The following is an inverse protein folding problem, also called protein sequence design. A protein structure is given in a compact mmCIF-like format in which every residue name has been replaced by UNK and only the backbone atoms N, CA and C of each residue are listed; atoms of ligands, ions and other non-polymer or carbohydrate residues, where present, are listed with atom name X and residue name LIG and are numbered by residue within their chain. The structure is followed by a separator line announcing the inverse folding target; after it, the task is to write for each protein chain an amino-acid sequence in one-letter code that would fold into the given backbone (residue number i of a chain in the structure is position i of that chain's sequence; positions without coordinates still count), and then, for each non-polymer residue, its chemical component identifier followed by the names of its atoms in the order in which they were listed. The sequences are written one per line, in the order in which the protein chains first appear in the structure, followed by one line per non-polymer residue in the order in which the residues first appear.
data_IF_984920447779
#
_entry.id   IF_984920447779
#
_cell.length_a   1.000
_cell.length_b   1.000
_cell.length_c   1.000
_cell.angle_alpha   90.00
_cell.angle_beta   90.00
_cell.angle_gamma   90.00
#
_symmetry.space_group_name_H-M   'P 1'
#
loop_
_entity.id
_entity.type
_entity.pdbx_description
1 polymer ?
#
# COMPACT_ATOMS: atom_id res chain seq x y z
N UNK A 1 -1.19 -30.81 33.73
CA UNK A 1 -2.23 -31.48 32.49
C UNK A 1 -1.46 -31.18 31.60
N UNK A 2 -1.33 -31.92 30.17
CA UNK A 2 -0.70 -31.45 29.18
C UNK A 2 -1.98 -30.74 28.23
N UNK A 3 -1.38 -29.43 27.73
CA UNK A 3 -1.96 -29.00 26.39
C UNK A 3 -2.05 -29.59 25.64
N UNK A 4 -3.16 -30.41 24.94
CA UNK A 4 -3.31 -30.55 23.49
C UNK A 4 -2.29 -30.24 22.43
N UNK A 5 -1.71 -31.21 22.02
CA UNK A 5 -0.98 -31.20 21.28
C UNK A 5 -1.26 -30.49 19.64
N UNK A 6 -0.94 -29.56 19.33
CA UNK A 6 -1.51 -28.77 18.10
C UNK A 6 -2.07 -29.56 16.91
N UNK A 7 -3.41 -29.70 16.87
CA UNK A 7 -4.47 -30.53 15.91
C UNK A 7 -3.77 -30.09 14.28
N UNK A 8 -3.00 -30.65 13.47
CA UNK A 8 -2.82 -30.56 11.87
C UNK A 8 -3.76 -31.36 11.09
N UNK A 9 -4.45 -30.84 9.97
CA UNK A 9 -4.87 -31.69 9.27
C UNK A 9 -3.79 -32.10 7.59
N UNK A 10 -3.93 -33.27 7.67
CA UNK A 10 -3.15 -33.31 6.35
C UNK A 10 -3.94 -33.10 5.05
N UNK A 11 -3.98 -31.98 4.32
CA UNK A 11 -4.07 -31.48 3.41
C UNK A 11 -3.91 -32.23 2.25
N UNK A 12 -2.25 -32.51 1.77
CA UNK A 12 -1.84 -33.39 0.55
C UNK A 12 -0.97 -34.30 1.37
N UNK A 13 0.12 -34.83 0.33
CA UNK A 13 0.52 -36.00 0.70
C UNK A 13 1.96 -35.18 1.32
N UNK A 14 2.14 -35.57 2.62
CA UNK A 14 3.38 -34.77 3.32
C UNK A 14 3.01 -33.20 3.40
N UNK A 15 2.17 -32.47 3.34
CA UNK A 15 2.17 -31.39 3.69
C UNK A 15 0.41 -31.06 5.04
N UNK A 16 1.03 -30.83 5.78
CA UNK A 16 0.33 -30.25 7.22
C UNK A 16 -0.04 -29.18 7.27
N UNK A 17 -1.52 -28.81 7.66
CA UNK A 17 -1.76 -27.55 7.85
C UNK A 17 -2.63 -27.31 8.97
N UNK A 18 -2.67 -26.49 9.69
CA UNK A 18 -3.19 -25.86 11.09
C UNK A 18 -5.15 -25.95 10.91
N UNK A 19 -5.44 -27.02 12.18
CA UNK A 19 -6.94 -27.56 11.68
C UNK A 19 -7.80 -25.78 11.88
N UNK A 20 -6.88 -24.81 12.09
CA UNK A 20 -7.99 -23.50 12.14
C UNK A 20 -7.88 -22.65 11.22
N UNK A 21 -6.67 -23.55 10.01
CA UNK A 21 -6.95 -22.83 8.68
C UNK A 21 -7.74 -23.88 7.66
N UNK A 22 -8.62 -24.50 7.53
CA UNK A 22 -9.78 -25.51 7.34
C UNK A 22 -9.50 -24.86 5.54
N UNK A 23 -10.32 -23.72 5.25
CA UNK A 23 -10.11 -23.17 3.63
C UNK A 23 -8.78 -23.27 2.82
N UNK A 24 -7.22 -23.14 3.86
CA UNK A 24 -5.98 -23.20 3.32
C UNK A 24 -6.13 -24.01 3.21
N UNK A 25 -6.53 -25.30 3.93
CA UNK A 25 -5.69 -27.21 3.76
C UNK A 25 -6.46 -27.30 2.37
N UNK A 26 -8.05 -27.20 1.97
CA UNK A 26 -8.89 -27.25 1.14
C UNK A 26 -8.06 -26.75 -0.31
N UNK A 27 -7.38 -25.72 -0.09
CA UNK A 27 -6.30 -25.40 -1.27
C UNK A 27 -5.17 -25.65 -1.44
N UNK A 28 -4.46 -26.56 -1.00
CA UNK A 28 -3.04 -26.73 -0.46
C UNK A 28 -2.51 -27.40 -2.27
N UNK A 29 -3.48 -27.84 -2.95
CA UNK A 29 -3.05 -28.35 -3.69
C UNK A 29 -3.00 -27.31 -5.33
N UNK A 30 -3.21 -25.72 -5.21
CA UNK A 30 -2.75 -24.58 -5.60
C UNK A 30 -1.87 -24.07 -4.82
N UNK A 31 -0.92 -24.24 -3.98
CA UNK A 31 -0.04 -23.42 -2.86
C UNK A 31 1.22 -23.99 -3.16
N UNK A 32 2.00 -23.07 -3.11
CA UNK A 32 3.76 -23.56 -3.28
C UNK A 32 3.66 -22.97 -2.02
N UNK A 33 4.81 -24.19 -0.81
CA UNK A 33 5.39 -23.84 0.18
C UNK A 33 6.91 -23.54 -0.04
N UNK A 34 7.23 -22.64 0.86
CA UNK A 34 8.57 -22.43 0.68
C UNK A 34 8.56 -22.31 2.43
N UNK A 35 9.80 -23.45 2.28
CA UNK A 35 10.40 -23.72 4.23
C UNK A 35 11.61 -22.94 4.09
N UNK A 36 12.20 -22.59 3.12
CA UNK A 36 13.79 -21.60 3.24
C UNK A 36 13.70 -20.58 3.56
N UNK A 37 12.31 -19.72 4.12
CA UNK A 37 12.69 -18.28 4.32
C UNK A 37 12.97 -19.07 6.07
N UNK A 38 14.48 -17.70 6.66
CA UNK A 38 14.69 -18.14 7.53
C UNK A 38 15.58 -16.59 7.84
N UNK A 39 15.19 -15.84 9.14
CA UNK A 39 16.22 -14.41 9.72
C UNK A 39 16.36 -14.41 10.76
N UNK A 40 17.66 -14.07 10.70
CA UNK A 40 18.32 -14.11 11.91
C UNK A 40 17.78 -12.63 12.91
N UNK A 41 16.76 -11.94 12.58
CA UNK A 41 16.20 -10.66 13.22
C UNK A 41 15.40 -10.78 14.27
N UNK A 42 15.34 -10.71 15.57
CA UNK A 42 14.89 -10.74 16.07
C UNK A 42 13.65 -9.92 16.80
N UNK A 43 14.24 -8.14 16.92
CA UNK A 43 13.43 -7.07 16.73
C UNK A 43 12.28 -7.04 15.62
N UNK A 44 10.68 -7.06 16.21
CA UNK A 44 9.90 -6.65 15.34
C UNK A 44 9.90 -5.57 14.17
N UNK A 45 10.57 -4.99 14.88
CA UNK A 45 10.27 -3.25 13.30
C UNK A 45 11.51 -3.92 12.39
N UNK A 46 12.62 -4.05 12.94
CA UNK A 46 13.59 -4.54 11.76
C UNK A 46 13.18 -6.31 11.35
N UNK A 47 12.63 -6.44 11.54
CA UNK A 47 12.40 -8.19 10.85
C UNK A 47 11.24 -7.20 9.93
N UNK A 48 10.17 -6.33 10.50
CA UNK A 48 9.32 -5.45 9.18
C UNK A 48 10.14 -5.15 8.37
N UNK A 49 10.95 -4.46 8.21
CA UNK A 49 12.02 -3.71 7.38
C UNK A 49 12.39 -4.71 6.14
N UNK A 50 13.10 -5.74 6.99
CA UNK A 50 13.77 -6.87 6.21
C UNK A 50 13.14 -7.40 5.27
N UNK A 51 11.11 -7.73 5.94
CA UNK A 51 10.34 -8.50 5.39
C UNK A 51 10.15 -7.55 4.10
N UNK A 52 9.78 -5.75 3.62
CA UNK A 52 9.12 -5.48 2.95
C UNK A 52 10.09 -4.76 1.84
N UNK A 53 11.66 -4.84 2.14
CA UNK A 53 12.67 -4.51 1.36
C UNK A 53 13.74 -5.38 0.99
N UNK A 54 13.67 -6.43 1.96
CA UNK A 54 14.89 -7.36 1.57
C UNK A 54 16.11 -7.08 2.04
N UNK A 55 16.53 -5.86 3.03
CA UNK A 55 17.35 -5.40 3.39
C UNK A 55 17.52 -5.64 5.11
N UNK A 56 18.30 -5.68 5.58
CA UNK A 56 18.44 -5.48 7.26
C UNK A 56 18.81 -3.99 7.92
N UNK A 57 17.77 -3.24 8.13
CA UNK A 57 17.93 -1.30 8.43
C UNK A 57 19.37 -1.47 9.09
N UNK A 58 19.59 -0.65 8.19
CA UNK A 58 21.07 -0.09 8.73
C UNK A 58 21.35 1.16 7.51
N UNK A 59 22.88 1.85 8.03
CA UNK A 59 23.32 2.89 7.24
C UNK A 59 22.23 4.06 7.07
N UNK A 60 22.95 4.66 6.17
CA UNK A 60 22.23 6.02 5.82
C UNK A 60 21.08 5.90 4.80
N UNK A 61 20.80 4.98 4.17
CA UNK A 61 20.02 4.52 3.08
C UNK A 61 18.86 3.52 3.48
N UNK A 62 17.96 4.30 3.05
CA UNK A 62 16.59 3.51 3.18
C UNK A 62 15.94 2.95 2.12
N UNK A 63 15.96 1.90 1.88
CA UNK A 63 15.49 0.88 0.87
C UNK A 63 14.20 1.06 0.53
N UNK A 64 13.69 1.07 -0.81
CA UNK A 64 12.15 1.20 -1.05
C UNK A 64 11.21 -0.16 -0.71
N UNK A 65 10.40 -0.13 -0.53
CA UNK A 65 9.53 -1.60 -0.45
C UNK A 65 9.43 -2.19 -1.74
N UNK A 66 9.09 -3.69 -1.61
CA UNK A 66 8.73 -4.64 -3.28
C UNK A 66 7.64 -4.08 -3.68
N UNK A 67 6.38 -2.98 -3.02
CA UNK A 67 5.09 -2.42 -3.60
C UNK A 67 5.62 -0.63 -4.20
N UNK A 68 6.95 -0.65 -3.68
CA UNK A 68 7.31 0.88 -4.31
C UNK A 68 8.32 0.53 -5.54
N UNK A 69 9.36 -0.42 -5.36
CA UNK A 69 9.87 -1.16 -6.73
C UNK A 69 8.89 -1.47 -7.61
N UNK A 70 7.57 -1.97 -7.57
CA UNK A 70 6.72 -2.14 -8.86
C UNK A 70 6.07 -0.99 -8.96
N UNK A 71 5.94 0.19 -8.12
CA UNK A 71 5.77 1.24 -8.61
C UNK A 71 6.63 1.75 -9.63
N UNK A 72 8.28 1.68 -9.30
CA UNK A 72 8.86 2.35 -10.02
C UNK A 72 9.18 1.93 -11.66
N UNK A 73 9.08 0.60 -11.49
CA UNK A 73 9.13 -0.02 -12.65
C UNK A 73 7.97 -0.34 -13.61
N UNK A 74 6.70 -0.52 -13.04
CA UNK A 74 5.75 -1.26 -13.70
C UNK A 74 4.41 0.18 -13.65
N UNK A 75 4.64 1.56 -13.43
CA UNK A 75 4.04 2.29 -12.88
C UNK A 75 3.31 2.51 -14.61
N UNK A 76 1.86 2.58 -14.49
CA UNK A 76 1.39 3.26 -15.64
C UNK A 76 1.10 4.59 -15.82
N UNK A 77 1.34 4.93 -16.49
CA UNK A 77 1.68 7.26 -16.46
C UNK A 77 0.07 7.48 -16.98
N UNK A 78 -0.78 6.41 -17.90
CA UNK A 78 -1.96 6.86 -18.03
C UNK A 78 -3.37 6.15 -16.78
N UNK A 79 -2.59 5.96 -15.70
CA UNK A 79 -2.93 5.58 -14.29
C UNK A 79 -3.39 6.44 -13.69
N UNK A 80 -4.96 6.87 -13.25
CA UNK A 80 -5.64 7.98 -12.48
C UNK A 80 -5.78 7.88 -11.16
N UNK A 81 -5.26 6.04 -11.00
CA UNK A 81 -4.92 5.43 -9.40
C UNK A 81 -3.69 5.19 -9.17
N UNK A 82 -3.86 5.48 -7.84
CA UNK A 82 -1.95 4.96 -7.12
C UNK A 82 -0.92 3.64 -7.60
N UNK A 83 -0.57 3.47 -7.99
CA UNK A 83 0.26 2.62 -8.63
C UNK A 83 0.59 1.50 -7.38
N UNK A 84 0.88 1.94 -5.95
CA UNK A 84 1.09 1.04 -4.95
C UNK A 84 -0.23 1.91 -3.69
N UNK A 85 -0.75 0.92 -2.52
CA UNK A 85 -1.33 1.25 -1.62
C UNK A 85 -0.99 0.21 -0.30
N UNK A 86 -0.63 1.17 0.69
CA UNK A 86 -0.72 0.41 1.75
C UNK A 86 -1.96 0.47 2.61
N UNK A 87 -2.38 -0.64 3.41
CA UNK A 87 -3.79 0.01 4.51
C UNK A 87 -3.48 -0.10 5.65
N UNK A 88 -4.21 0.26 6.71
CA UNK A 88 -4.45 0.39 7.89
C UNK A 88 -3.36 1.28 8.34
N UNK A 89 -1.93 1.15 8.39
CA UNK A 89 -0.70 2.35 8.95
C UNK A 89 0.07 2.53 7.58
N UNK A 90 0.64 3.58 7.12
CA UNK A 90 1.92 3.94 6.35
C UNK A 90 3.07 2.98 7.08
N UNK A 91 3.32 2.00 5.91
CA UNK A 91 4.53 0.97 6.52
C UNK A 91 5.84 1.95 5.72
N UNK A 92 6.61 1.03 5.27
CA UNK A 92 7.99 1.75 4.61
C UNK A 92 7.52 2.09 3.21
N UNK A 93 7.98 2.80 2.59
CA UNK A 93 7.76 3.84 1.77
C UNK A 93 8.76 3.87 0.28
N UNK A 94 9.11 4.59 -0.67
CA UNK A 94 9.96 5.06 -2.21
C UNK A 94 11.24 4.76 -1.11
N UNK A 95 11.85 5.12 -0.10
CA UNK A 95 13.50 5.02 0.20
C UNK A 95 14.31 6.23 -0.93
N UNK A 96 14.80 5.26 -1.66
CA UNK A 96 16.08 6.25 -1.99
C UNK A 96 15.10 6.00 -3.74
N UNK A 97 14.23 5.54 -4.03
CA UNK A 97 13.38 6.09 -5.30
C UNK A 97 12.77 7.38 -5.56
N UNK A 98 12.42 7.93 -3.99
CA UNK A 98 11.60 9.58 -3.70
C UNK A 98 10.07 8.67 -3.17
N UNK A 99 9.46 10.36 -2.90
CA UNK A 99 8.02 10.28 -2.57
C UNK A 99 7.11 9.97 -3.69
N UNK A 100 7.41 10.23 -4.97
CA UNK A 100 7.01 9.64 -6.09
C UNK A 100 6.02 8.31 -6.41
N UNK A 101 7.18 7.63 -5.06
CA UNK A 101 6.88 6.21 -5.85
C UNK A 101 6.97 5.54 -4.01
N UNK A 102 6.30 6.66 -3.13
CA UNK A 102 5.59 6.52 -1.96
C UNK A 102 4.35 5.82 -2.03
N UNK A 103 3.88 4.26 -1.37
CA UNK A 103 2.44 4.29 -1.45
C UNK A 103 1.70 4.95 -0.88
N UNK A 104 -0.01 5.05 -1.85
CA UNK A 104 -0.81 5.34 -1.02
C UNK A 104 -1.34 5.11 0.27
N UNK A 105 -1.38 5.46 1.42
CA UNK A 105 -1.92 5.15 2.51
C UNK A 105 -3.34 5.48 2.78
N UNK A 106 -4.26 4.09 3.05
CA UNK A 106 -5.51 3.89 3.40
C UNK A 106 -5.50 3.41 4.84
N UNK A 107 -6.05 3.91 6.08
CA UNK A 107 -5.76 3.73 7.02
C UNK A 107 -7.13 2.70 7.81
N UNK A 108 -8.22 2.79 6.90
CA UNK A 108 -9.20 2.31 7.39
C UNK A 108 -9.96 2.48 6.10
N UNK A 109 -10.15 1.34 5.38
CA UNK A 109 -10.65 0.38 4.13
C UNK A 109 -12.10 0.10 4.20
N UNK A 110 -12.81 0.57 5.16
CA UNK A 110 -14.34 0.58 5.46
C UNK A 110 -14.96 1.59 5.77
N UNK A 111 -13.90 2.95 5.50
CA UNK A 111 -14.68 4.07 5.79
C UNK A 111 -13.63 4.81 4.33
N UNK A 112 -14.74 5.56 3.88
CA UNK A 112 -14.38 6.42 2.69
C UNK A 112 -12.53 6.70 2.87
N UNK A 113 -12.16 6.95 2.11
CA UNK A 113 -10.99 7.30 2.23
C UNK A 113 -10.75 8.88 2.61
N UNK A 114 -9.55 8.87 3.60
CA UNK A 114 -10.01 10.72 3.89
C UNK A 114 -9.10 11.27 2.64
N UNK A 115 -9.11 13.18 2.61
CA UNK A 115 -9.27 13.83 2.46
C UNK A 115 -9.58 13.80 0.58
N UNK A 116 -10.27 12.80 -0.08
CA UNK A 116 -10.72 12.90 -1.48
C UNK A 116 -12.04 13.37 -1.71
N UNK A 117 -12.55 14.45 -1.04
CA UNK A 117 -13.37 15.52 -0.66
C UNK A 117 -12.94 16.57 -0.53
N UNK A 118 -13.52 17.91 -1.40
CA UNK A 118 -12.73 19.12 -1.91
C UNK A 118 -14.00 19.78 0.06
N UNK A 119 -13.18 20.36 0.82
CA UNK A 119 -13.97 20.97 2.21
C UNK A 119 -15.29 22.00 1.62
N UNK A 120 -15.85 21.59 2.62
CA UNK A 120 -17.69 22.26 2.13
C UNK A 120 -17.33 23.84 1.88
N UNK A 121 -16.09 24.58 2.22
CA UNK A 121 -16.02 26.07 2.46
C UNK A 121 -15.23 25.99 0.96
N UNK A 122 -15.15 25.13 -0.43
CA UNK A 122 -14.90 25.55 -1.13
C UNK A 122 -14.88 24.73 -2.48
N UNK A 123 -15.52 25.34 -3.79
CA UNK A 123 -16.06 24.80 -4.86
C UNK A 123 -14.70 24.67 -5.38
N UNK A 124 -15.19 24.06 -6.63
CA UNK A 124 -14.13 23.33 -7.80
C UNK A 124 -13.57 24.48 -8.41
N UNK A 125 -13.77 25.90 -8.49
CA UNK A 125 -13.37 26.73 -9.29
C UNK A 125 -12.22 27.15 -8.38
N UNK A 126 -12.65 27.28 -7.23
CA UNK A 126 -11.90 27.86 -6.40
C UNK A 126 -10.18 27.06 -5.98
N UNK A 127 -10.62 25.90 -5.53
CA UNK A 127 -9.43 24.98 -5.75
C UNK A 127 -8.57 24.92 -7.29
N UNK A 128 -9.16 24.56 -8.06
CA UNK A 128 -8.61 25.19 -9.42
C UNK A 128 -7.61 26.56 -9.69
N UNK A 129 -7.86 27.01 -8.91
CA UNK A 129 -7.20 28.70 -8.85
C UNK A 129 -5.96 28.80 -8.07
N UNK A 130 -6.39 28.02 -6.45
CA UNK A 130 -5.38 27.77 -5.72
C UNK A 130 -4.19 26.84 -6.25
N UNK A 131 -4.59 25.88 -6.74
CA UNK A 131 -3.69 25.12 -7.51
C UNK A 131 -2.87 25.64 -8.62
N UNK A 132 -3.48 26.61 -9.29
CA UNK A 132 -2.87 27.21 -10.05
C UNK A 132 -1.69 28.50 -9.60
N UNK A 133 -1.88 29.15 -8.66
CA UNK A 133 -0.92 29.86 -7.77
C UNK A 133 -0.29 29.01 -7.41
N UNK A 134 -0.47 28.06 -6.27
CA UNK A 134 0.49 27.03 -5.97
C UNK A 134 1.63 26.70 -7.22
N UNK A 135 1.49 26.73 -8.43
CA UNK A 135 2.41 25.97 -9.78
C UNK A 135 2.88 27.05 -9.81
N UNK A 136 2.61 28.10 -9.71
CA UNK A 136 3.18 29.88 -10.45
C UNK A 136 4.41 29.79 -9.24
N UNK A 137 4.18 29.81 -7.96
CA UNK A 137 5.20 29.93 -6.62
C UNK A 137 6.32 28.93 -6.84
N UNK A 138 5.93 27.49 -7.32
CA UNK A 138 6.13 26.32 -7.49
C UNK A 138 7.50 26.38 -8.56
N UNK A 139 7.19 27.02 -9.80
CA UNK A 139 7.70 27.04 -10.87
C UNK A 139 9.40 28.05 -10.57
N UNK A 140 8.59 29.41 -10.10
CA UNK A 140 9.68 30.33 -9.41
C UNK A 140 10.61 29.95 -8.37
N UNK A 141 10.10 28.83 -7.30
CA UNK A 141 11.12 28.40 -6.75
C UNK A 141 12.06 26.82 -6.95
N UNK A 142 11.57 26.17 -8.13
CA UNK A 142 12.22 25.40 -8.80
C UNK A 142 13.17 25.51 -9.75
N UNK A 143 13.25 26.78 -10.46
CA UNK A 143 13.73 27.34 -11.31
C UNK A 143 15.12 28.45 -10.62
N UNK A 144 15.05 28.80 -9.41
CA UNK A 144 15.53 28.94 -8.70
C UNK A 144 16.60 28.12 -7.22
N UNK A 145 16.02 27.11 -7.40
CA UNK A 145 16.53 25.64 -6.70
C UNK A 145 16.42 24.09 -7.33
N UNK A 146 17.35 23.37 -7.86
CA UNK A 146 17.24 22.27 -8.41
C UNK A 146 17.39 21.37 -6.98
N UNK A 147 16.97 20.79 -7.22
CA UNK A 147 17.07 19.26 -6.37
C UNK A 147 15.71 18.28 -6.42
N UNK A 148 15.97 16.99 -6.16
CA UNK A 148 14.94 15.87 -6.19
C UNK A 148 13.80 16.18 -5.31
N UNK A 149 13.61 16.91 -4.25
CA UNK A 149 13.19 17.21 -3.41
C UNK A 149 11.66 18.06 -3.82
N UNK A 150 12.24 19.19 -4.56
CA UNK A 150 11.38 19.91 -5.38
C UNK A 150 10.23 19.11 -6.58
N UNK A 151 11.37 18.49 -7.80
CA UNK A 151 10.48 17.33 -8.30
C UNK A 151 9.46 16.50 -7.83
N UNK A 152 10.11 16.11 -6.64
CA UNK A 152 8.78 14.80 -6.02
C UNK A 152 7.54 15.78 -5.82
N UNK A 153 7.63 16.87 -5.01
CA UNK A 153 6.67 17.64 -4.34
C UNK A 153 5.26 18.23 -5.54
N UNK A 154 6.12 18.52 -6.80
CA UNK A 154 4.70 19.12 -8.00
C UNK A 154 4.00 17.88 -8.07
N UNK A 155 5.20 16.51 -8.24
CA UNK A 155 4.48 15.17 -8.90
C UNK A 155 3.73 14.73 -8.16
N UNK A 156 3.59 15.03 -6.60
CA UNK A 156 2.85 14.17 -5.78
C UNK A 156 1.67 14.89 -5.27
N UNK A 157 1.24 16.53 -5.63
CA UNK A 157 0.40 17.24 -5.59
C UNK A 157 -0.47 16.86 -7.07
N UNK A 158 0.17 16.85 -8.36
CA UNK A 158 -0.67 16.44 -9.25
C UNK A 158 -1.11 14.89 -9.56
N UNK A 159 -0.95 13.99 -8.62
CA UNK A 159 -1.28 12.31 -8.39
C UNK A 159 -2.28 12.87 -7.62
N UNK A 160 -2.35 13.50 -6.68
CA UNK A 160 -3.27 13.88 -5.51
C UNK A 160 -4.85 14.05 -6.43
N UNK A 161 -4.18 15.07 -7.07
CA UNK A 161 -5.54 15.82 -8.06
C UNK A 161 -6.21 15.29 -8.76
N UNK A 162 -5.19 14.10 -9.61
CA UNK A 162 -5.75 13.25 -10.45
C UNK A 162 -6.53 11.68 -9.57
N UNK A 163 -6.08 11.97 -8.93
CA UNK A 163 -6.86 10.41 -7.81
C UNK A 163 -8.38 11.20 -7.51
N UNK A 164 -8.11 12.77 -7.01
CA UNK A 164 -9.58 13.22 -6.24
C UNK A 164 -10.97 13.39 -7.55
N UNK A 165 -10.14 13.72 -8.33
CA UNK A 165 -10.94 13.46 -9.90
C UNK A 165 -11.16 12.35 -10.64
N UNK A 166 -10.46 11.21 -10.42
CA UNK A 166 -10.55 10.11 -10.48
C UNK A 166 -12.45 9.55 -11.03
N UNK A 167 -12.35 8.80 -12.13
CA UNK A 167 -13.90 8.16 -11.74
C UNK A 167 -13.68 6.67 -10.87
N UNK A 168 -12.76 6.69 -10.72
CA UNK A 168 -12.15 4.55 -10.19
C UNK A 168 -12.14 5.02 -8.75
N UNK A 169 -12.18 6.11 -8.26
CA UNK A 169 -12.24 6.58 -6.74
C UNK A 169 -12.81 5.44 -5.98
N UNK A 170 -14.08 5.05 -6.88
CA UNK A 170 -14.97 4.12 -5.51
C UNK A 170 -14.21 2.69 -5.77
N UNK A 171 -13.16 2.65 -6.95
CA UNK A 171 -12.24 1.07 -6.25
C UNK A 171 -11.68 0.91 -4.78
N UNK A 172 -11.85 2.21 -3.54
CA UNK A 172 -11.62 2.12 -2.69
C UNK A 172 -12.92 1.96 -1.40
N UNK A 173 -14.06 2.19 -2.05
CA UNK A 173 -15.16 1.84 -1.33
C UNK A 173 -15.67 0.14 -1.29
N UNK A 174 -15.09 -0.59 -0.02
CA UNK A 174 -15.20 -2.14 0.04
C UNK A 174 -16.86 -2.40 -0.19
N UNK A 175 -17.43 -1.02 0.58
CA UNK A 175 -18.73 -1.58 1.15
C UNK A 175 -19.79 -1.71 -0.01
N UNK A 176 -19.57 -1.63 -1.46
CA UNK A 176 -20.68 -1.92 -2.91
C UNK A 176 -20.40 -2.89 -3.04
N UNK A 177 -20.26 -4.12 -2.91
CA UNK A 177 -19.38 -4.75 -3.75
C UNK A 177 -20.75 -5.50 -4.00
N UNK A 178 -20.59 -5.63 -5.71
CA UNK A 178 -21.33 -6.10 -6.67
C UNK A 178 -21.49 -8.05 -7.05
N UNK A 179 -20.27 -8.49 -6.32
CA UNK A 179 -19.97 -9.70 -7.04
C UNK A 179 -20.51 -11.16 -6.53
N UNK A 180 -21.56 -10.98 -5.76
CA UNK A 180 -22.37 -12.24 -5.71
C UNK A 180 -21.77 -13.21 -4.99
N UNK A 181 -20.69 -13.31 -4.03
CA UNK A 181 -20.05 -13.49 -2.97
C UNK A 181 -20.92 -13.41 -1.66
N UNK A 182 -21.42 -14.68 -0.71
CA UNK A 182 -21.94 -13.93 0.55
C UNK A 182 -20.91 -13.40 1.31
N UNK A 183 -21.13 -12.69 1.92
CA UNK A 183 -20.45 -12.05 3.34
C UNK A 183 -19.98 -13.67 4.32
N UNK A 184 -18.92 -13.78 4.02
CA UNK A 184 -18.20 -15.39 4.80
C UNK A 184 -18.38 -14.70 6.15
N UNK A 185 -19.22 -15.64 6.57
CA UNK A 185 -19.59 -16.27 8.08
C UNK A 185 -19.01 -14.88 9.69
N UNK A 186 -19.68 -14.64 10.19
CA UNK A 186 -19.54 -14.18 11.91
C UNK A 186 -18.82 -14.94 12.67
N UNK A 187 -17.87 -15.12 12.94
CA UNK A 187 -17.36 -16.05 13.68
C UNK A 187 -17.81 -15.46 15.15
N UNK A 188 -18.85 -16.00 15.53
CA UNK A 188 -19.02 -16.44 17.30
C UNK A 188 -18.45 -16.66 17.98
#
# INVERSE_FOLDING_TARGET
MGVPLPLFRQALKGIEVSEHLPQVAEQAHHLSIIRSMVSREGNHERARYLLHTGYAPGGAVRHPTLGSFTSYYLEDSLSDLPSCVNINSPTYAGGFLGATHDPFVVKDPMKPVEDLSYPSQMDTHRFRERLKMLKAIEEDFIAKRTGRGTEAHEAVYKKADQLINSPKIDAFQLNERTDGYPRGIRYE
#
